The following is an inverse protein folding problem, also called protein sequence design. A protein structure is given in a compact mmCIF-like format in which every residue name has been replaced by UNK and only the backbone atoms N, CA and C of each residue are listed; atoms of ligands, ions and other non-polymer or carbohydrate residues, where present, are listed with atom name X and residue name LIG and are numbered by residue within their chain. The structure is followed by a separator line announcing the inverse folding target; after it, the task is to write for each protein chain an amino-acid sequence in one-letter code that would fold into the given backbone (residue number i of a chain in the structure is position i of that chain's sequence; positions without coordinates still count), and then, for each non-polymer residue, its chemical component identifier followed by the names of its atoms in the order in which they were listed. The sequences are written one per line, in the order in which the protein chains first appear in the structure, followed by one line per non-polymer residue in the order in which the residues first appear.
data_IF_693417448273
#
_entry.id   IF_693417448273
#
_cell.length_a   1.000
_cell.length_b   1.000
_cell.length_c   1.000
_cell.angle_alpha   90.00
_cell.angle_beta   90.00
_cell.angle_gamma   90.00
#
_symmetry.space_group_name_H-M   'P 1'
#
loop_
_entity.id
_entity.type
_entity.pdbx_description
1 polymer ?
#
# COMPACT_ATOMS: atom_id res chain seq x y z
N UNK A 1 -37.05 -19.18 -20.07
CA UNK A 1 -35.94 -19.25 -20.31
C UNK A 1 -35.41 -18.06 -20.30
N UNK A 2 -34.22 -18.10 -19.93
CA UNK A 2 -33.12 -16.79 -19.54
C UNK A 2 -32.11 -17.32 -20.45
N UNK A 3 -31.82 -16.72 -21.47
CA UNK A 3 -30.37 -16.78 -22.52
C UNK A 3 -29.10 -16.00 -21.44
N UNK A 4 -28.17 -16.86 -20.98
CA UNK A 4 -27.15 -15.87 -20.69
C UNK A 4 -26.09 -15.98 -21.63
N UNK A 5 -25.66 -14.53 -21.75
CA UNK A 5 -24.80 -14.11 -22.78
C UNK A 5 -23.49 -14.32 -22.51
N UNK A 6 -22.66 -15.38 -22.92
CA UNK A 6 -21.06 -15.39 -22.45
C UNK A 6 -20.55 -14.63 -23.47
N UNK A 7 -19.70 -13.72 -22.54
CA UNK A 7 -18.29 -12.78 -22.89
C UNK A 7 -17.38 -13.67 -23.41
N UNK A 8 -16.71 -12.97 -24.40
CA UNK A 8 -15.28 -13.84 -24.95
C UNK A 8 -14.14 -13.67 -24.13
N UNK A 9 -13.43 -14.84 -23.74
CA UNK A 9 -12.53 -14.95 -22.53
C UNK A 9 -11.08 -14.45 -23.40
N UNK A 10 -11.16 -13.59 -24.59
CA UNK A 10 -10.03 -13.16 -25.32
C UNK A 10 -9.12 -11.80 -24.62
N UNK A 11 -9.86 -10.92 -24.38
CA UNK A 11 -9.18 -9.94 -23.88
C UNK A 11 -8.42 -9.88 -22.29
N UNK A 12 -8.38 -11.16 -21.70
CA UNK A 12 -7.58 -11.50 -20.39
C UNK A 12 -6.06 -11.59 -21.02
N UNK A 13 -5.93 -12.37 -22.09
CA UNK A 13 -4.16 -12.86 -22.41
C UNK A 13 -3.50 -12.18 -23.23
N UNK A 14 -4.14 -10.89 -23.50
CA UNK A 14 -3.59 -9.58 -24.26
C UNK A 14 -2.57 -8.92 -23.24
N UNK A 15 -2.94 -8.35 -22.18
CA UNK A 15 -2.72 -8.00 -20.92
C UNK A 15 -1.53 -8.64 -20.51
N UNK A 16 -1.74 -9.57 -20.05
CA UNK A 16 -0.53 -10.03 -19.20
C UNK A 16 0.94 -10.71 -20.39
N UNK A 17 0.62 -10.27 -21.65
CA UNK A 17 1.79 -10.56 -22.45
C UNK A 17 2.85 -9.03 -22.75
N UNK A 18 2.13 -7.98 -22.48
CA UNK A 18 2.84 -6.66 -22.32
C UNK A 18 3.54 -6.57 -21.27
N UNK A 19 3.64 -7.05 -19.91
CA UNK A 19 4.02 -6.80 -18.63
C UNK A 19 4.96 -7.91 -18.78
N UNK A 20 5.04 -8.58 -19.76
CA UNK A 20 6.36 -9.55 -19.41
C UNK A 20 8.13 -9.43 -20.72
N UNK A 21 7.83 -8.01 -21.09
CA UNK A 21 8.78 -7.84 -21.84
C UNK A 21 9.57 -6.43 -21.60
N UNK A 22 8.90 -5.74 -20.11
CA UNK A 22 9.63 -4.85 -19.88
C UNK A 22 10.53 -5.32 -18.42
N UNK A 23 11.93 -6.05 -18.34
CA UNK A 23 12.68 -6.18 -17.76
C UNK A 23 12.51 -7.24 -16.48
N UNK A 24 12.34 -8.38 -16.40
CA UNK A 24 12.21 -9.21 -15.45
C UNK A 24 14.02 -8.77 -14.49
N UNK A 25 14.09 -8.04 -14.01
CA UNK A 25 15.10 -7.94 -12.58
C UNK A 25 15.30 -6.87 -12.15
N UNK A 26 14.20 -5.82 -12.03
CA UNK A 26 14.38 -4.70 -11.25
C UNK A 26 12.94 -4.12 -10.57
N UNK A 27 12.67 -4.15 -9.43
CA UNK A 27 11.65 -3.65 -8.81
C UNK A 27 11.82 -1.97 -8.70
N UNK A 28 11.54 -1.22 -9.25
CA UNK A 28 12.35 -0.06 -9.66
C UNK A 28 12.12 0.66 -8.44
N UNK A 29 11.56 0.53 -6.98
CA UNK A 29 10.61 0.91 -6.02
C UNK A 29 11.90 0.33 -4.75
N UNK A 30 12.65 -0.67 -5.53
CA UNK A 30 13.45 -1.21 -4.22
C UNK A 30 13.38 -2.08 -3.57
N UNK A 31 13.82 -3.35 -3.41
CA UNK A 31 13.63 -4.27 -2.21
C UNK A 31 14.79 -4.12 -1.49
N UNK A 32 14.69 -2.99 -0.48
CA UNK A 32 15.33 -2.82 0.89
C UNK A 32 16.71 -2.23 -0.01
N UNK A 33 16.57 -1.07 0.32
CA UNK A 33 17.13 0.42 0.48
C UNK A 33 16.09 1.60 1.20
N UNK A 34 16.89 2.43 1.85
CA UNK A 34 16.23 3.81 2.72
C UNK A 34 15.32 4.22 1.95
N UNK A 35 14.43 4.32 2.00
CA UNK A 35 13.36 5.07 1.00
C UNK A 35 12.15 4.33 0.19
N UNK A 36 11.72 2.92 0.45
CA UNK A 36 10.94 1.81 0.07
C UNK A 36 9.82 2.50 -0.14
N UNK A 37 8.66 2.46 -0.96
CA UNK A 37 7.53 3.18 -0.96
C UNK A 37 6.47 2.23 -0.19
N UNK A 38 5.85 3.17 0.90
CA UNK A 38 4.81 1.89 1.69
C UNK A 38 3.24 2.21 1.79
N UNK A 39 2.74 0.96 1.97
CA UNK A 39 1.90 0.86 2.44
C UNK A 39 0.30 0.97 0.78
N UNK A 40 -0.59 2.36 1.36
CA UNK A 40 -1.50 2.65 0.34
C UNK A 40 -1.09 3.34 -0.91
N UNK A 41 0.89 4.20 -0.57
CA UNK A 41 1.06 4.87 -1.81
C UNK A 41 1.46 4.01 -2.74
N UNK A 42 2.31 2.72 -2.49
CA UNK A 42 2.93 1.68 -3.22
C UNK A 42 0.99 1.62 -4.19
N UNK A 43 -0.12 1.01 -3.73
CA UNK A 43 -0.51 0.96 -4.49
C UNK A 43 -1.56 2.24 -5.33
N UNK A 44 -1.23 3.56 -4.60
CA UNK A 44 -1.56 4.45 -5.55
C UNK A 44 -0.52 5.02 -6.43
N UNK A 45 0.80 4.50 -6.53
CA UNK A 45 2.09 4.63 -7.95
C UNK A 45 1.62 3.58 -8.40
N UNK A 46 1.16 2.28 -8.76
CA UNK A 46 0.89 1.16 -9.20
C UNK A 46 -0.05 2.10 -10.35
N UNK A 47 -1.28 2.64 -9.40
CA UNK A 47 -2.79 2.75 -10.59
C UNK A 47 -2.32 3.92 -11.11
N UNK A 48 -1.26 4.90 -10.90
CA UNK A 48 -0.75 6.24 -11.55
C UNK A 48 0.00 5.59 -12.78
N UNK A 49 0.92 4.79 -12.65
CA UNK A 49 1.79 3.77 -13.62
C UNK A 49 0.99 3.58 -14.85
N UNK A 50 -0.06 2.37 -14.46
CA UNK A 50 -0.63 2.04 -14.98
C UNK A 50 -1.27 3.32 -15.84
N UNK A 51 -2.09 3.99 -15.43
CA UNK A 51 -2.87 5.33 -16.26
C UNK A 51 -1.99 6.01 -16.83
N UNK A 52 -0.61 6.41 -16.93
CA UNK A 52 0.34 6.85 -17.80
C UNK A 52 0.44 5.92 -18.76
N UNK A 53 0.65 4.52 -18.61
CA UNK A 53 0.74 3.66 -19.78
C UNK A 53 -0.42 3.03 -20.47
N UNK A 54 -1.84 3.75 -20.91
CA UNK A 54 -3.06 3.89 -21.19
C UNK A 54 -3.51 4.55 -22.05
N UNK A 55 -3.20 3.88 -23.11
CA UNK A 55 -3.34 5.21 -24.16
C UNK A 55 -4.71 5.23 -24.77
N UNK A 56 -5.48 5.14 -23.56
CA UNK A 56 -6.98 5.30 -23.85
C UNK A 56 -7.25 6.36 -22.45
N UNK A 57 -6.50 6.90 -21.88
CA UNK A 57 -6.25 8.10 -20.96
C UNK A 57 -5.84 9.45 -21.10
N UNK A 58 -6.23 10.42 -20.84
CA UNK A 58 -6.35 11.68 -21.49
C UNK A 58 -6.42 12.87 -20.45
N UNK A 59 -6.08 14.29 -20.96
CA UNK A 59 -6.20 15.27 -20.12
C UNK A 59 -7.62 15.92 -20.37
N UNK A 60 -8.67 16.63 -19.35
CA UNK A 60 -9.52 17.09 -19.74
C UNK A 60 -9.63 18.53 -18.26
N UNK A 61 -9.66 19.47 -18.24
CA UNK A 61 -10.41 20.44 -17.22
C UNK A 61 -11.90 19.95 -17.20
N UNK A 62 -12.52 20.00 -18.36
CA UNK A 62 -14.29 19.60 -18.01
C UNK A 62 -14.67 18.08 -17.90
N UNK A 63 -13.65 17.21 -18.09
CA UNK A 63 -14.16 15.59 -17.74
C UNK A 63 -13.63 15.37 -16.24
N UNK A 64 -12.76 16.50 -15.85
CA UNK A 64 -11.93 16.01 -15.12
C UNK A 64 -12.44 14.95 -13.54
N UNK A 65 -13.51 14.27 -13.85
CA UNK A 65 -13.99 13.57 -13.08
C UNK A 65 -13.98 12.01 -13.00
N UNK A 66 -13.19 11.35 -14.05
CA UNK A 66 -12.79 10.44 -14.01
C UNK A 66 -13.85 9.63 -14.93
N UNK A 67 -14.54 10.93 -15.94
CA UNK A 67 -15.26 10.67 -17.16
C UNK A 67 -14.72 10.12 -17.87
N UNK A 68 -15.53 8.72 -18.56
CA UNK A 68 -14.93 8.62 -20.15
C UNK A 68 -16.23 9.30 -21.37
N UNK A 69 -15.47 9.71 -22.20
CA UNK A 69 -15.63 10.11 -23.50
C UNK A 69 -15.25 9.46 -25.05
N UNK A 70 -16.00 8.98 -25.45
CA UNK A 70 -15.47 8.50 -27.04
C UNK A 70 -14.48 7.13 -27.03
N UNK A 71 -14.78 6.17 -25.59
CA UNK A 71 -12.96 5.25 -25.30
C UNK A 71 -12.29 6.07 -24.16
N UNK A 72 -12.28 7.44 -24.42
CA UNK A 72 -10.81 8.06 -23.54
C UNK A 72 -11.36 8.23 -22.27
N UNK A 73 -10.47 8.15 -21.18
CA UNK A 73 -11.23 8.24 -19.64
C UNK A 73 -10.50 9.88 -19.49
N UNK A 74 -10.89 10.84 -18.50
CA UNK A 74 -9.88 12.52 -18.25
C UNK A 74 -9.72 12.54 -17.03
N UNK A 75 -8.89 12.67 -16.84
CA UNK A 75 -8.01 13.60 -15.72
C UNK A 75 -8.00 15.00 -16.10
N UNK A 76 -7.32 15.78 -15.14
CA UNK A 76 -6.23 16.84 -15.31
C UNK A 76 -5.44 16.57 -14.12
N UNK A 77 -4.44 17.47 -14.00
CA UNK A 77 -2.92 17.33 -13.07
C UNK A 77 -3.64 17.65 -11.41
N UNK A 78 -4.54 17.84 -10.99
CA UNK A 78 -4.79 17.39 -9.53
C UNK A 78 -5.73 16.67 -9.70
N UNK A 79 -6.57 16.15 -10.23
CA UNK A 79 -8.09 14.99 -10.27
C UNK A 79 -7.15 13.67 -10.73
N UNK A 80 -6.17 13.74 -11.15
CA UNK A 80 -5.13 12.60 -11.02
C UNK A 80 -5.00 12.03 -9.38
N UNK A 81 -4.20 13.05 -9.03
CA UNK A 81 -3.52 12.88 -7.94
C UNK A 81 -4.90 11.67 -7.22
N UNK A 82 -6.32 12.68 -6.81
CA UNK A 82 -7.35 12.66 -6.26
C UNK A 82 -7.72 10.92 -6.03
N UNK A 83 -7.74 10.55 -7.89
CA UNK A 83 -8.15 9.47 -8.11
C UNK A 83 -7.56 8.51 -7.87
N UNK A 84 -6.05 8.49 -8.08
CA UNK A 84 -5.03 7.26 -7.61
C UNK A 84 -5.06 7.17 -6.15
N UNK A 85 -5.16 8.27 -5.40
CA UNK A 85 -5.52 8.06 -3.97
C UNK A 85 -6.29 6.98 -3.68
N UNK A 86 -7.61 7.75 -3.94
CA UNK A 86 -8.97 6.82 -3.83
C UNK A 86 -8.86 5.57 -4.26
N UNK A 87 -8.42 5.03 -5.22
CA UNK A 87 -8.66 3.43 -6.27
C UNK A 87 -7.15 2.96 -5.02
N UNK A 88 -6.27 3.76 -4.59
CA UNK A 88 -5.41 3.07 -3.29
C UNK A 88 -5.69 2.43 -2.71
N UNK A 89 -7.33 3.17 -1.66
CA UNK A 89 -7.66 3.03 -0.36
C UNK A 89 -7.80 3.95 0.55
N UNK A 90 -7.24 5.76 0.49
CA UNK A 90 -6.93 6.50 0.93
C UNK A 90 -8.95 6.81 1.17
N UNK A 91 -8.99 7.67 2.57
CA UNK A 91 -10.34 7.91 2.89
C UNK A 91 -11.01 9.21 2.10
N UNK A 92 -11.24 8.42 0.46
CA UNK A 92 -11.39 9.62 -0.19
C UNK A 92 -13.29 9.00 -0.98
N UNK A 93 -13.85 10.32 -0.87
CA UNK A 93 -15.12 10.08 -1.49
C UNK A 93 -14.71 10.40 -2.93
N UNK A 94 -14.80 8.94 -4.05
CA UNK A 94 -14.48 9.04 -5.15
C UNK A 94 -16.16 9.69 -5.88
N UNK A 95 -16.97 9.71 -5.56
CA UNK A 95 -18.53 9.81 -6.17
C UNK A 95 -18.19 11.86 -5.66
N UNK A 96 -17.45 12.04 -5.29
CA UNK A 96 -17.28 13.66 -4.80
C UNK A 96 -16.35 14.60 -5.78
N UNK A 97 -16.83 15.81 -6.35
CA UNK A 97 -15.79 16.42 -7.13
C UNK A 97 -14.58 16.81 -6.52
N UNK A 98 -13.55 16.18 -7.44
CA UNK A 98 -11.79 16.13 -7.41
C UNK A 98 -11.41 17.69 -6.81
N UNK A 99 -10.54 17.12 -5.50
CA UNK A 99 -9.93 18.78 -5.35
C UNK A 99 -9.16 19.47 -6.70
N UNK A 100 -8.81 20.52 -6.26
CA UNK A 100 -7.75 21.38 -7.17
C UNK A 100 -6.55 21.34 -6.36
N UNK A 101 -5.75 22.15 -7.14
CA UNK A 101 -4.02 22.56 -6.76
C UNK A 101 -4.09 23.58 -5.45
N UNK A 102 -5.38 23.96 -5.25
CA UNK A 102 -5.63 25.26 -4.24
C UNK A 102 -5.97 25.14 -3.53
N UNK A 103 -7.16 23.81 -3.16
CA UNK A 103 -7.12 22.92 -2.26
C UNK A 103 -6.58 22.06 -2.09
N UNK A 104 -6.18 21.38 -2.53
CA UNK A 104 -5.91 19.79 -2.15
C UNK A 104 -4.55 19.37 -1.10
N UNK A 105 -3.57 20.79 -0.77
CA UNK A 105 -2.69 20.91 0.42
C UNK A 105 -3.57 20.34 1.44
N UNK A 106 -4.86 21.11 1.85
CA UNK A 106 -5.36 20.98 3.08
C UNK A 106 -5.82 19.40 3.43
N UNK A 107 -6.33 18.74 2.20
CA UNK A 107 -7.06 17.47 2.18
C UNK A 107 -5.85 16.53 2.17
N UNK A 108 -4.63 16.55 1.87
CA UNK A 108 -3.83 15.96 1.64
C UNK A 108 -3.19 15.27 3.48
N UNK A 109 -3.44 17.01 3.58
CA UNK A 109 -2.82 16.78 5.22
C UNK A 109 -3.55 16.18 6.64
N UNK A 110 -4.70 15.53 5.98
CA UNK A 110 -6.33 15.31 6.73
C UNK A 110 -6.07 13.74 6.43
N UNK A 111 -5.66 13.38 5.61
CA UNK A 111 -5.28 11.96 4.87
C UNK A 111 -3.71 11.47 5.05
N UNK A 112 -2.96 12.19 6.42
CA UNK A 112 -2.46 11.79 6.97
C UNK A 112 -0.60 12.30 6.13
N UNK A 113 -0.64 13.02 4.91
CA UNK A 113 0.31 13.49 4.62
C UNK A 113 1.23 14.78 5.38
N UNK A 114 2.57 14.84 5.48
CA UNK A 114 3.52 15.55 5.74
C UNK A 114 3.46 16.91 4.69
N UNK A 115 2.89 18.22 4.67
CA UNK A 115 3.71 19.18 3.92
C UNK A 115 4.56 19.90 4.53
N UNK A 116 5.92 19.54 3.54
CA UNK A 116 7.61 20.29 3.07
C UNK A 116 7.30 21.42 2.16
N UNK A 117 8.08 22.38 2.67
CA UNK A 117 7.59 23.83 1.47
C UNK A 117 9.36 23.75 1.48
N UNK A 118 9.60 23.91 0.24
CA UNK A 118 10.56 23.50 -0.96
C UNK A 118 11.35 24.96 -1.29
N UNK A 119 12.26 24.85 0.06
CA UNK A 119 12.89 26.55 -0.14
C UNK A 119 13.67 26.60 -1.16
N UNK A 120 14.21 25.27 -1.50
CA UNK A 120 15.54 25.68 -2.29
C UNK A 120 15.51 24.19 -3.68
N UNK A 121 14.68 24.20 -4.50
CA UNK A 121 14.66 22.75 -5.73
C UNK A 121 15.65 22.36 -5.66
N UNK A 122 16.84 22.89 -6.44
CA UNK A 122 18.06 22.63 -6.47
C UNK A 122 18.62 21.61 -6.11
N UNK A 123 18.35 21.62 -4.26
CA UNK A 123 19.05 20.88 -3.43
C UNK A 123 18.14 20.09 -2.75
N UNK A 124 16.68 20.09 -2.67
CA UNK A 124 15.62 19.42 -2.01
C UNK A 124 15.50 17.45 -2.75
N UNK A 125 15.57 17.16 -1.41
CA UNK A 125 15.88 15.41 -0.92
C UNK A 125 14.22 15.28 -1.24
N UNK A 126 14.10 14.87 -2.75
CA UNK A 126 12.85 14.24 -3.82
C UNK A 126 13.08 12.65 -2.80
N UNK A 127 11.42 12.41 -2.66
CA UNK A 127 11.48 11.31 -1.99
C UNK A 127 10.19 10.15 -3.25
N UNK A 128 10.27 9.28 -3.93
CA UNK A 128 9.44 9.06 -4.82
C UNK A 128 8.02 8.50 -4.19
N UNK A 129 7.10 8.87 -4.77
CA UNK A 129 5.67 8.93 -4.49
C UNK A 129 5.82 10.54 -3.31
N UNK A 130 6.23 11.50 -3.31
CA UNK A 130 6.43 12.96 -2.94
C UNK A 130 4.88 13.33 -3.69
N UNK A 131 3.98 13.63 -3.62
CA UNK A 131 3.16 14.67 -4.21
C UNK A 131 3.57 16.66 -4.24
N UNK A 132 4.11 17.04 -5.49
CA UNK A 132 4.89 17.94 -5.62
C UNK A 132 3.38 19.07 -6.15
N UNK A 133 3.75 20.21 -6.21
CA UNK A 133 2.45 20.94 -5.66
C UNK A 133 2.99 22.24 -6.36
N UNK A 134 2.83 23.36 -7.11
CA UNK A 134 2.93 24.58 -6.68
C UNK A 134 1.61 25.39 -7.71
N UNK A 135 1.16 26.38 -6.65
CA UNK A 135 -0.29 27.12 -7.17
C UNK A 135 0.28 28.63 -6.57
N UNK A 136 0.78 29.09 -7.54
CA UNK A 136 1.02 30.51 -7.54
C UNK A 136 -0.07 31.29 -8.73
N UNK A 137 -0.16 32.59 -9.01
CA UNK A 137 -1.09 33.56 -9.65
C UNK A 137 -0.59 32.79 -11.23
N UNK A 138 0.66 32.55 -11.84
CA UNK A 138 1.12 31.99 -13.11
C UNK A 138 1.24 30.76 -13.07
N UNK A 139 1.33 29.94 -12.54
CA UNK A 139 1.64 28.29 -12.68
C UNK A 139 0.40 27.55 -11.32
N UNK A 140 -0.02 26.96 -11.94
CA UNK A 140 -0.97 26.03 -10.81
C UNK A 140 -0.90 24.62 -11.48
N UNK A 141 -0.04 23.55 -10.76
CA UNK A 141 0.05 22.21 -11.32
C UNK A 141 0.49 21.39 -9.90
N UNK A 142 0.40 20.10 -10.45
CA UNK A 142 1.17 19.28 -9.61
C UNK A 142 1.20 17.42 -10.21
N UNK A 143 2.04 16.94 -9.70
CA UNK A 143 3.03 15.73 -10.20
C UNK A 143 3.26 14.86 -9.14
N UNK A 144 3.13 13.71 -9.20
CA UNK A 144 4.07 12.51 -8.83
C UNK A 144 5.69 12.65 -8.81
N UNK A 145 6.42 12.18 -7.97
CA UNK A 145 7.76 12.03 -8.51
C UNK A 145 7.97 10.43 -8.53
N UNK A 146 7.74 9.84 -9.73
CA UNK A 146 8.05 8.72 -10.11
C UNK A 146 9.37 7.65 -9.59
N UNK A 147 10.58 8.66 -10.31
CA UNK A 147 11.60 7.77 -10.05
C UNK A 147 12.91 8.57 -9.63
N UNK A 148 14.03 8.80 -9.33
CA UNK A 148 14.91 9.41 -8.69
C UNK A 148 16.58 8.87 -9.55
N UNK A 149 15.99 8.55 -10.62
CA UNK A 149 17.40 8.32 -11.62
C UNK A 149 17.61 8.73 -12.53
N UNK A 150 18.64 9.11 -13.02
CA UNK A 150 19.23 9.91 -14.50
C UNK A 150 18.75 11.70 -13.99
N UNK A 151 18.75 11.92 -12.79
CA UNK A 151 18.07 13.56 -12.24
C UNK A 151 16.37 13.19 -11.66
N UNK A 152 15.60 12.06 -12.48
CA UNK A 152 14.85 11.91 -11.47
C UNK A 152 13.61 12.61 -12.62
N UNK A 153 12.35 11.66 -12.07
CA UNK A 153 11.30 11.40 -13.25
C UNK A 153 9.91 12.18 -12.42
N UNK A 154 8.89 12.55 -12.73
CA UNK A 154 7.92 12.79 -12.59
C UNK A 154 6.59 11.76 -13.71
N UNK A 155 5.38 11.74 -12.67
CA UNK A 155 4.18 11.65 -13.61
C UNK A 155 3.01 12.58 -13.50
N UNK A 156 2.34 12.68 -13.81
CA UNK A 156 1.15 13.10 -14.36
C UNK A 156 0.13 13.48 -15.32
N UNK A 157 -0.79 14.35 -14.72
CA UNK A 157 -2.31 14.74 -16.08
C UNK A 157 -1.35 15.98 -16.72
N UNK A 158 -0.67 16.49 -17.75
CA UNK A 158 0.13 17.63 -18.10
C UNK A 158 -1.05 18.67 -18.97
N UNK A 159 -1.49 18.04 -20.29
CA UNK A 159 -1.98 19.12 -21.02
C UNK A 159 -3.27 18.36 -22.02
N UNK A 160 -3.99 18.77 -22.90
CA UNK A 160 -4.88 18.17 -23.16
C UNK A 160 -4.24 19.10 -25.21
N UNK A 161 -2.92 19.99 -24.83
CA UNK A 161 -2.33 20.61 -26.12
C UNK A 161 -1.75 19.39 -26.55
N UNK A 162 -0.59 18.49 -25.62
CA UNK A 162 0.03 17.31 -25.96
C UNK A 162 -0.78 16.27 -27.16
N UNK A 163 0.11 15.20 -27.55
CA UNK A 163 -0.67 14.07 -28.09
C UNK A 163 -1.49 13.71 -27.22
N UNK A 164 -2.37 12.56 -27.30
CA UNK A 164 -3.42 11.61 -26.15
C UNK A 164 -2.25 10.86 -25.82
N UNK A 165 -0.93 9.90 -25.81
CA UNK A 165 -0.33 9.30 -25.25
C UNK A 165 0.67 10.02 -24.15
N UNK A 166 0.73 11.20 -24.87
CA UNK A 166 1.96 11.94 -23.72
C UNK A 166 1.01 13.20 -23.09
N UNK A 167 -0.61 13.13 -22.93
CA UNK A 167 -1.37 13.89 -22.40
C UNK A 167 -1.19 13.35 -20.36
N UNK A 168 -1.15 12.73 -20.01
CA UNK A 168 -1.01 11.67 -18.59
C UNK A 168 -0.08 10.94 -19.01
N UNK A 169 1.29 11.07 -18.66
CA UNK A 169 2.34 10.29 -18.93
C UNK A 169 3.11 10.40 -17.75
N UNK A 170 4.37 9.64 -17.81
CA UNK A 170 5.55 9.61 -17.02
C UNK A 170 6.44 10.68 -17.79
N UNK A 171 6.78 12.08 -17.04
CA UNK A 171 7.91 12.54 -17.89
C UNK A 171 9.18 12.12 -18.24
N UNK A 172 9.85 12.68 -19.66
CA UNK A 172 11.00 12.21 -20.27
C UNK A 172 12.60 12.74 -20.03
N UNK A 173 11.98 13.94 -19.03
CA UNK A 173 13.36 14.71 -18.72
C UNK A 173 13.21 15.13 -16.87
N UNK A 174 14.65 15.24 -16.85
CA UNK A 174 14.88 15.25 -15.49
C UNK A 174 13.84 16.09 -14.36
N UNK A 175 13.44 15.76 -13.21
CA UNK A 175 12.86 16.18 -12.27
C UNK A 175 13.09 17.91 -12.27
N UNK A 176 14.32 18.34 -12.46
CA UNK A 176 14.97 19.74 -12.25
C UNK A 176 14.99 20.42 -13.55
N UNK A 177 14.61 19.83 -14.73
CA UNK A 177 14.36 20.47 -16.11
C UNK A 177 13.04 21.05 -15.96
N UNK A 178 12.17 20.69 -14.98
CA UNK A 178 10.53 21.17 -15.73
C UNK A 178 9.80 22.54 -14.26
N UNK A 179 8.71 22.85 -13.94
CA UNK A 179 8.50 23.51 -13.08
C UNK A 179 9.04 23.21 -11.47
N UNK A 180 9.39 24.61 -11.09
CA UNK A 180 9.84 24.44 -9.60
C UNK A 180 8.65 24.28 -8.78
N UNK A 181 8.33 23.34 -8.40
CA UNK A 181 7.45 23.12 -6.89
C UNK A 181 7.79 24.13 -6.16
N UNK A 182 6.77 24.46 -5.44
CA UNK A 182 6.85 25.28 -3.73
C UNK A 182 6.48 24.12 -2.77
N UNK A 183 5.58 23.38 -2.78
CA UNK A 183 5.25 22.38 -1.60
C UNK A 183 5.25 20.57 -2.08
N UNK A 184 5.66 20.21 -1.38
CA UNK A 184 5.77 18.59 -1.51
C UNK A 184 4.91 18.03 -0.26
N UNK A 185 3.96 17.28 -0.55
CA UNK A 185 2.96 16.45 0.47
C UNK A 185 3.82 14.97 0.08
N UNK A 186 4.09 14.62 1.62
CA UNK A 186 5.01 13.61 1.48
C UNK A 186 4.18 12.31 2.25
N UNK A 187 4.22 11.20 2.14
CA UNK A 187 3.23 10.21 2.89
C UNK A 187 4.52 9.96 3.55
N UNK A 188 4.36 10.01 5.44
CA UNK A 188 5.04 9.70 6.55
C UNK A 188 6.19 8.29 6.22
N UNK A 189 5.31 7.20 5.81
CA UNK A 189 5.53 5.53 5.86
C UNK A 189 6.75 5.54 4.67
N UNK A 190 7.59 5.34 4.72
CA UNK A 190 8.84 4.82 3.79
C UNK A 190 8.69 3.45 3.61
N UNK A 191 7.76 2.66 3.85
CA UNK A 191 7.92 1.20 3.90
C UNK A 191 9.02 0.48 4.49
N UNK A 192 10.02 1.19 5.21
CA UNK A 192 11.05 1.28 6.17
C UNK A 192 12.16 -0.27 5.47
N UNK A 193 12.93 -0.38 5.81
CA UNK A 193 14.15 -1.19 5.73
C UNK A 193 13.76 -2.66 6.00
N UNK A 194 12.81 -3.39 5.37
CA UNK A 194 12.47 -5.00 5.65
C UNK A 194 13.93 -6.03 5.96
N UNK A 195 14.18 -6.30 6.52
CA UNK A 195 14.85 -7.81 7.17
C UNK A 195 14.21 -8.95 6.56
N UNK A 196 14.86 -9.26 5.44
CA UNK A 196 14.34 -10.78 4.76
C UNK A 196 15.50 -12.06 4.48
N UNK A 197 15.09 -12.92 5.35
CA UNK A 197 15.79 -14.36 5.43
C UNK A 197 15.64 -15.62 4.66
N UNK A 198 16.33 -16.40 4.91
CA UNK A 198 15.52 -17.41 3.91
C UNK A 198 14.41 -17.90 3.96
N UNK A 199 14.09 -19.12 3.07
CA UNK A 199 12.40 -19.39 3.65
C UNK A 199 11.64 -20.60 4.81
N UNK A 200 13.31 -20.50 5.31
CA UNK A 200 13.26 -21.05 6.69
C UNK A 200 13.70 -20.26 7.62
N UNK A 201 14.45 -19.35 7.83
CA UNK A 201 15.31 -18.61 9.03
C UNK A 201 14.38 -17.87 9.68
N UNK A 202 14.28 -18.26 11.32
CA UNK A 202 13.28 -17.89 12.11
C UNK A 202 14.79 -16.43 12.38
N UNK A 203 13.90 -15.41 12.73
CA UNK A 203 14.60 -14.33 13.02
C UNK A 203 14.28 -14.17 14.82
N UNK A 204 15.24 -14.78 15.68
CA UNK A 204 15.29 -14.91 16.82
C UNK A 204 14.29 -16.61 17.64
N UNK A 205 14.25 -16.65 18.73
CA UNK A 205 13.19 -17.41 19.42
C UNK A 205 11.80 -16.87 19.56
N UNK A 206 10.60 -17.80 18.94
CA UNK A 206 9.49 -17.24 18.96
C UNK A 206 8.60 -17.72 20.47
N UNK A 207 9.50 -18.00 20.90
CA UNK A 207 8.84 -18.11 22.81
C UNK A 207 9.43 -16.74 23.20
N UNK A 208 10.18 -16.79 22.99
CA UNK A 208 10.53 -15.48 23.94
C UNK A 208 10.33 -14.04 23.52
N UNK A 209 10.29 -13.29 24.62
CA UNK A 209 9.39 -12.14 24.63
C UNK A 209 10.58 -11.28 23.47
N UNK A 210 9.85 -10.47 22.47
CA UNK A 210 10.69 -9.69 21.41
C UNK A 210 11.17 -10.86 20.73
N UNK A 211 10.95 -12.07 20.48
CA UNK A 211 11.97 -12.74 19.52
C UNK A 211 13.34 -12.89 20.16
N UNK A 212 13.51 -12.85 21.71
CA UNK A 212 14.76 -12.63 22.12
C UNK A 212 15.99 -11.70 21.97
N UNK A 213 14.54 -10.31 21.57
CA UNK A 213 15.44 -9.28 21.02
C UNK A 213 16.33 -9.23 19.96
N UNK A 214 15.67 -10.12 19.20
CA UNK A 214 16.75 -10.19 17.98
C UNK A 214 16.15 -8.98 16.84
N UNK A 215 17.70 -7.99 16.74
CA UNK A 215 17.23 -6.85 15.94
C UNK A 215 16.48 -6.94 14.47
N UNK A 216 16.49 -8.15 13.65
CA UNK A 216 15.96 -8.16 12.49
C UNK A 216 14.31 -8.28 13.04
N UNK A 217 14.02 -9.03 13.95
CA UNK A 217 12.38 -8.93 14.34
C UNK A 217 12.39 -7.55 14.82
N UNK A 218 12.41 -7.18 15.52
CA UNK A 218 12.51 -5.64 16.26
C UNK A 218 12.44 -4.91 14.68
N UNK A 219 13.54 -4.77 14.07
CA UNK A 219 13.48 -3.73 13.04
C UNK A 219 11.77 -4.01 11.90
N UNK A 220 11.68 -5.40 11.62
CA UNK A 220 10.59 -5.69 11.11
C UNK A 220 9.11 -5.22 11.70
N UNK A 221 9.16 -5.61 13.35
CA UNK A 221 8.13 -5.49 13.90
C UNK A 221 7.46 -3.49 14.21
N UNK A 222 8.80 -3.04 14.13
CA UNK A 222 8.82 -1.80 13.55
C UNK A 222 8.22 -0.96 12.80
N UNK A 223 8.47 -1.54 11.45
CA UNK A 223 7.97 -1.44 10.19
C UNK A 223 6.76 -1.50 10.32
N UNK A 224 5.92 -2.79 10.73
CA UNK A 224 4.66 -3.17 10.92
C UNK A 224 4.10 -1.89 11.70
N UNK A 225 3.97 -1.51 13.35
CA UNK A 225 3.97 -0.78 13.85
C UNK A 225 3.69 0.33 13.37
N UNK A 226 4.49 1.13 12.81
CA UNK A 226 4.32 2.12 11.86
C UNK A 226 3.20 2.66 10.53
N UNK A 227 3.81 1.26 10.17
CA UNK A 227 2.66 0.98 8.93
C UNK A 227 0.97 1.14 9.36
N UNK A 228 0.45 0.08 10.55
CA UNK A 228 -0.72 0.05 10.67
C UNK A 228 -0.89 1.54 11.62
N UNK A 229 -0.22 2.16 12.29
CA UNK A 229 -0.15 3.35 12.95
C UNK A 229 -0.49 4.32 11.76
N UNK A 230 -0.10 4.69 10.91
CA UNK A 230 -0.20 5.25 9.91
C UNK A 230 -1.52 5.38 9.38
N UNK A 231 -2.22 4.45 9.21
CA UNK A 231 -3.88 3.69 8.72
C UNK A 231 -4.70 4.01 9.76
N UNK A 232 -4.33 4.86 11.31
CA UNK A 232 -4.84 4.86 12.18
C UNK A 232 -5.37 3.60 13.39
N UNK A 233 -5.23 2.27 13.23
CA UNK A 233 -5.28 1.04 14.12
C UNK A 233 -4.23 1.73 15.21
N UNK A 234 -5.07 1.13 16.52
CA UNK A 234 -4.63 1.30 17.73
C UNK A 234 -3.19 0.99 18.03
N UNK A 235 -2.24 1.05 18.40
CA UNK A 235 -1.40 0.43 19.70
C UNK A 235 -1.55 -0.71 20.31
N UNK A 236 -2.83 -1.14 20.79
CA UNK A 236 -3.28 -2.52 21.21
C UNK A 236 -3.65 -3.15 20.17
N UNK A 237 -3.97 -2.88 19.40
CA UNK A 237 -4.40 -4.00 18.02
C UNK A 237 -3.10 -4.22 17.53
N UNK A 238 -2.46 -3.13 17.03
CA UNK A 238 -1.05 -3.82 16.41
C UNK A 238 -0.28 -4.83 17.13
N UNK A 239 0.12 -4.58 18.35
CA UNK A 239 0.56 -5.04 19.44
C UNK A 239 -0.04 -6.58 19.45
N UNK A 240 -1.06 -6.62 19.25
CA UNK A 240 -2.26 -7.97 18.66
C UNK A 240 -1.83 -8.75 17.55
N UNK A 241 -1.53 -7.37 16.47
CA UNK A 241 -0.83 -8.38 15.25
C UNK A 241 0.45 -9.16 15.49
N UNK A 242 1.28 -8.44 15.97
CA UNK A 242 2.70 -8.70 16.27
C UNK A 242 2.73 -9.99 16.82
N UNK A 243 2.13 -10.05 18.28
CA UNK A 243 1.87 -11.43 18.88
C UNK A 243 1.95 -12.60 18.09
N UNK A 244 1.02 -12.33 17.44
CA UNK A 244 0.59 -13.37 16.00
C UNK A 244 1.55 -13.59 15.17
N UNK A 245 1.86 -12.55 14.65
CA UNK A 245 3.31 -13.03 13.32
C UNK A 245 4.80 -13.32 14.22
N UNK A 246 4.83 -13.21 15.46
CA UNK A 246 6.16 -13.42 16.43
C UNK A 246 6.35 -14.79 15.95
N UNK A 247 5.39 -15.60 16.48
CA UNK A 247 4.40 -17.19 16.56
C UNK A 247 4.50 -17.50 15.26
N UNK A 248 3.86 -17.33 14.07
CA UNK A 248 3.73 -17.55 12.75
C UNK A 248 5.27 -17.38 12.05
N UNK A 249 6.11 -16.43 12.03
CA UNK A 249 7.28 -16.12 11.06
C UNK A 249 7.95 -15.61 11.93
N UNK A 250 7.99 -15.29 13.13
CA UNK A 250 9.46 -14.39 14.29
C UNK A 250 9.12 -13.02 12.89
N UNK A 251 8.69 -12.53 12.42
CA UNK A 251 8.92 -11.54 11.31
C UNK A 251 9.27 -11.44 10.01
N UNK A 252 9.93 -12.48 9.85
CA UNK A 252 10.58 -12.86 8.95
C UNK A 252 9.20 -12.93 7.39
N UNK A 253 9.11 -12.54 6.10
CA UNK A 253 8.46 -12.19 5.52
C UNK A 253 8.71 -13.58 4.41
N UNK A 254 9.75 -13.70 4.60
CA UNK A 254 9.70 -14.77 3.59
C UNK A 254 10.05 -16.45 3.87
N UNK A 255 9.58 -16.44 5.20
CA UNK A 255 9.55 -18.15 5.61
C UNK A 255 8.44 -18.66 4.90
N UNK A 256 8.64 -19.76 5.12
CA UNK A 256 7.93 -21.21 4.41
C UNK A 256 7.91 -22.06 5.75
N UNK A 257 6.68 -22.48 6.06
CA UNK A 257 6.35 -23.44 7.11
C UNK A 257 6.88 -24.69 6.49
N UNK A 258 7.96 -25.53 7.57
CA UNK A 258 8.70 -26.16 8.16
C UNK A 258 7.82 -27.57 7.82
N UNK A 259 7.97 -28.22 6.53
CA UNK A 259 7.02 -29.54 6.39
C UNK A 259 5.46 -29.33 6.01
N UNK A 260 5.13 -27.99 6.28
CA UNK A 260 3.62 -27.67 5.45
C UNK A 260 3.80 -26.55 4.61
N UNK A 261 2.60 -25.83 4.33
CA UNK A 261 2.44 -24.73 3.21
C UNK A 261 2.10 -23.66 3.80
N UNK A 262 2.41 -23.41 4.49
CA UNK A 262 1.80 -21.75 5.36
C UNK A 262 3.08 -21.13 4.79
N UNK A 263 2.93 -19.38 4.16
CA UNK A 263 3.97 -18.89 3.89
C UNK A 263 3.59 -17.33 4.54
N UNK A 264 5.04 -16.44 4.82
CA UNK A 264 4.90 -15.22 4.70
C UNK A 264 4.49 -14.67 6.37
N UNK A 265 4.32 -13.78 6.68
CA UNK A 265 4.38 -13.05 7.76
C UNK A 265 3.50 -13.62 8.92
N UNK A 266 2.17 -14.02 8.18
CA UNK A 266 0.85 -14.78 8.83
C UNK A 266 0.48 -16.26 8.53
N UNK A 267 1.71 -16.72 7.99
CA UNK A 267 1.57 -18.09 6.99
C UNK A 267 0.17 -18.70 6.76
N UNK A 268 -0.06 -17.48 5.55
CA UNK A 268 -0.97 -17.99 4.97
C UNK A 268 -1.23 -19.18 4.38
N UNK A 269 -2.28 -20.00 4.63
CA UNK A 269 -2.44 -21.57 4.29
C UNK A 269 -3.79 -21.72 4.04
N UNK A 270 -4.01 -22.32 2.55
CA UNK A 270 -3.06 -22.35 1.90
C UNK A 270 -2.00 -20.86 1.35
N UNK A 271 -0.57 -20.62 0.29
CA UNK A 271 -0.10 -19.79 0.46
C UNK A 271 -1.27 -19.48 -1.13
N UNK A 272 -1.65 -19.71 -1.21
CA UNK A 272 -3.18 -19.49 -2.46
C UNK A 272 -4.01 -18.03 -1.91
N UNK A 273 -4.30 -18.51 -0.74
CA UNK A 273 -4.91 -16.73 0.02
C UNK A 273 -3.90 -15.79 -0.38
N UNK A 274 -2.86 -15.85 -0.26
CA UNK A 274 -1.46 -14.30 -0.30
C UNK A 274 -1.47 -14.24 -1.86
N UNK A 275 -1.13 -15.13 -2.61
CA UNK A 275 -1.07 -14.86 -4.23
C UNK A 275 -1.92 -14.35 -4.57
N UNK A 276 -3.42 -14.81 -4.67
CA UNK A 276 -4.82 -14.66 -4.94
C UNK A 276 -4.96 -12.88 -4.75
N UNK A 277 -5.11 -12.93 -3.21
CA UNK A 277 -4.86 -10.85 -3.35
C UNK A 277 -3.57 -10.61 -3.85
N UNK A 278 -2.44 -10.92 -3.70
CA UNK A 278 -1.33 -9.83 -4.47
C UNK A 278 -1.94 -10.09 -6.05
N UNK A 279 -2.11 -11.23 -6.76
CA UNK A 279 -2.31 -11.02 -8.49
C UNK A 279 -3.27 -10.11 -8.54
N UNK A 280 -4.36 -9.69 -7.27
CA UNK A 280 -5.70 -8.53 -7.34
C UNK A 280 -4.34 -7.17 -7.12
N UNK A 281 -3.96 -7.21 -6.39
CA UNK A 281 -3.16 -5.70 -6.20
C UNK A 281 -2.37 -4.93 -7.08
N UNK A 282 -1.69 -6.46 -7.68
CA UNK A 282 0.15 -6.18 -8.36
C UNK A 282 -0.02 -6.75 -9.25
N UNK A 283 -0.69 -7.29 -10.02
CA UNK A 283 -1.18 -8.25 -11.17
C UNK A 283 -0.08 -9.61 -11.20
N UNK A 284 0.83 -9.93 -10.20
CA UNK A 284 1.38 -10.86 -9.98
C UNK A 284 1.97 -10.82 -8.25
N UNK A 285 2.07 -12.00 -8.08
CA UNK A 285 2.55 -12.68 -6.67
C UNK A 285 4.14 -12.91 -6.74
N UNK A 286 5.25 -12.77 -8.02
CA UNK A 286 6.56 -12.85 -8.03
C UNK A 286 7.36 -12.81 -6.47
N UNK A 287 6.96 -11.40 -6.31
CA UNK A 287 7.69 -11.25 -5.09
C UNK A 287 6.57 -11.47 -3.35
N UNK A 288 6.29 -12.52 -3.50
CA UNK A 288 5.03 -13.02 -2.36
C UNK A 288 5.81 -12.55 -1.11
N UNK A 289 7.38 -12.74 -1.15
CA UNK A 289 8.03 -12.74 0.01
C UNK A 289 8.69 -11.16 0.33
N UNK A 290 8.09 -10.13 -0.06
CA UNK A 290 7.78 -9.03 0.16
C UNK A 290 6.90 -8.48 1.10
N UNK A 291 7.64 -8.24 2.50
CA UNK A 291 7.16 -7.95 3.46
C UNK A 291 5.54 -6.61 3.60
N UNK A 292 6.56 -5.51 2.59
CA UNK A 292 5.50 -4.72 2.19
C UNK A 292 4.14 -4.80 1.67
N UNK A 293 4.03 -5.48 0.37
CA UNK A 293 3.49 -6.29 -0.34
C UNK A 293 2.67 -6.98 0.54
N UNK A 294 3.16 -7.53 1.58
CA UNK A 294 2.22 -8.79 2.99
C UNK A 294 1.40 -7.96 3.71
N UNK A 295 1.90 -6.73 4.37
CA UNK A 295 0.70 -5.52 4.59
C UNK A 295 -0.23 -5.07 3.76
N UNK A 296 0.09 -4.43 2.64
CA UNK A 296 -0.82 -4.55 1.75
C UNK A 296 -2.09 -5.88 1.90
N UNK A 297 -1.99 -6.59 1.57
CA UNK A 297 -2.46 -7.71 1.70
C UNK A 297 -3.25 -7.46 2.55
N UNK A 298 -2.60 -7.82 4.23
CA UNK A 298 -3.61 -7.52 4.86
C UNK A 298 -4.44 -5.92 5.43
N UNK A 299 -3.79 -5.44 5.10
CA UNK A 299 -4.87 -4.00 5.22
C UNK A 299 -6.02 -4.11 4.07
N UNK A 300 -5.82 -4.78 2.64
CA UNK A 300 -6.74 -4.65 1.33
C UNK A 300 -7.87 -5.90 2.11
N UNK A 301 -7.73 -6.79 2.60
CA UNK A 301 -8.68 -7.59 3.66
C UNK A 301 -9.39 -7.00 4.44
N UNK A 302 -9.20 -5.90 5.57
CA UNK A 302 -9.32 -5.15 6.60
C UNK A 302 -10.15 -4.17 5.75
N UNK A 303 -10.29 -3.26 4.56
CA UNK A 303 -10.76 -2.73 3.49
C UNK A 303 -11.92 -3.64 3.48
N UNK A 304 -11.50 -5.03 2.74
CA UNK A 304 -12.72 -5.46 2.12
C UNK A 304 -13.44 -5.81 3.46
N UNK A 305 -13.30 -6.18 4.37
CA UNK A 305 -14.19 -6.65 5.77
C UNK A 305 -14.96 -5.49 5.75
N UNK A 306 -14.18 -4.82 5.91
CA UNK A 306 -14.70 -3.29 7.00
C UNK A 306 -15.61 -2.43 5.88
N UNK A 307 -15.88 -3.05 4.84
CA UNK A 307 -17.16 -2.10 3.66
C UNK A 307 -16.19 -0.87 3.50
N UNK A 308 -14.74 -0.61 3.60
CA UNK A 308 -14.15 0.72 3.47
C UNK A 308 -13.99 0.84 1.63
N UNK A 309 -13.72 -0.53 0.86
CA UNK A 309 -13.08 -0.73 -0.44
C UNK A 309 -13.63 -1.81 -0.74
N UNK A 310 -14.33 -2.48 -1.95
CA UNK A 310 -14.60 -3.23 -2.59
C UNK A 310 -13.19 -3.93 -3.28
N UNK A 311 -11.91 -4.58 -2.66
CA UNK A 311 -11.26 -5.19 -3.83
C UNK A 311 -11.56 -6.12 -4.70
N UNK A 312 -12.67 -7.20 -4.48
CA UNK A 312 -13.22 -8.34 -5.41
C UNK A 312 -12.44 -9.19 -4.85
N UNK A 313 -12.29 -9.29 -3.45
CA UNK A 313 -11.04 -10.64 -2.79
C UNK A 313 -11.91 -11.25 -1.10
N UNK A 314 -12.20 -12.49 -1.03
CA UNK A 314 -12.49 -12.89 0.06
C UNK A 314 -11.97 -12.39 1.23
N UNK A 315 -12.46 -11.75 2.48
CA UNK A 315 -11.66 -11.32 3.28
C UNK A 315 -11.61 -12.38 4.44
N UNK A 316 -10.06 -13.19 5.17
CA UNK A 316 -10.15 -13.85 6.08
C UNK A 316 -10.97 -13.80 7.35
N UNK A 317 -11.60 -12.66 8.10
CA UNK A 317 -11.95 -12.34 9.05
C UNK A 317 -13.67 -12.47 9.13
N UNK A 318 -13.71 -13.16 10.25
CA UNK A 318 -14.86 -13.99 10.75
C UNK A 318 -14.72 -13.62 12.42
N UNK A 319 -16.20 -12.96 12.78
CA UNK A 319 -16.22 -12.71 14.24
C UNK A 319 -16.40 -14.04 14.99
N UNK A 320 -15.82 -14.73 16.12
CA UNK A 320 -16.40 -15.46 16.65
C UNK A 320 -17.10 -15.34 17.64
N UNK A 321 -18.39 -16.09 18.44
CA UNK A 321 -19.04 -15.48 19.66
C UNK A 321 -18.01 -15.25 20.75
N UNK A 322 -16.61 -16.28 20.87
CA UNK A 322 -15.62 -15.61 21.87
C UNK A 322 -14.82 -14.12 21.73
N UNK A 323 -14.70 -14.03 20.37
CA UNK A 323 -14.35 -12.75 20.42
C UNK A 323 -14.96 -11.85 19.32
N UNK A 324 -16.21 -11.20 19.48
CA UNK A 324 -17.26 -10.71 18.86
C UNK A 324 -17.16 -9.12 18.01
N UNK A 325 -15.89 -8.68 17.90
CA UNK A 325 -15.57 -7.39 17.35
C UNK A 325 -15.33 -7.61 15.78
N UNK A 326 -16.32 -7.06 15.23
CA UNK A 326 -15.81 -6.87 13.21
C UNK A 326 -14.30 -6.60 13.78
N UNK A 327 -13.51 -6.75 12.47
CA UNK A 327 -12.18 -6.37 12.24
C UNK A 327 -11.75 -4.60 12.37
N UNK A 328 -13.35 -3.76 11.74
CA UNK A 328 -13.05 -2.49 12.04
C UNK A 328 -13.12 -2.43 14.01
N UNK A 329 -13.75 -2.79 14.37
CA UNK A 329 -13.36 -2.57 15.86
C UNK A 329 -12.27 -3.15 16.63
N UNK A 330 -11.70 -4.22 15.83
CA UNK A 330 -10.79 -4.71 16.50
C UNK A 330 -9.29 -3.35 16.57
N UNK A 331 -9.17 -3.26 14.71
CA UNK A 331 -8.02 -2.81 14.56
C UNK A 331 -8.11 -1.11 15.31
N UNK A 332 -9.26 -0.04 16.52
CA UNK A 332 -9.09 0.87 16.98
C UNK A 332 -9.13 0.51 18.63
N UNK A 333 -9.23 -0.80 18.86
CA UNK A 333 -9.44 -1.20 20.03
C UNK A 333 -8.34 -0.54 21.12
N UNK A 334 -9.14 -0.11 22.00
CA UNK A 334 -7.92 -0.23 23.28
C UNK A 334 -7.86 -1.38 24.25
N UNK A 335 -8.84 -2.59 23.87
CA UNK A 335 -8.86 -3.75 24.98
C UNK A 335 -7.42 -3.77 25.45
N UNK A 336 -6.70 -5.19 26.28
CA UNK A 336 -5.44 -5.51 26.16
C UNK A 336 -4.98 -6.07 25.18
N UNK A 337 -3.74 -5.95 24.63
CA UNK A 337 -2.99 -6.32 23.56
C UNK A 337 -2.61 -7.93 23.56
N UNK A 338 -2.97 -8.68 24.42
CA UNK A 338 -3.15 -9.97 24.64
C UNK A 338 -4.31 -10.46 24.15
N UNK A 339 -5.55 -10.06 24.56
CA UNK A 339 -7.07 -10.41 24.42
C UNK A 339 -7.05 -9.97 22.99
N UNK A 340 -6.59 -8.93 22.37
CA UNK A 340 -6.92 -8.52 21.00
C UNK A 340 -5.42 -9.26 19.93
N UNK A 341 -4.35 -10.24 20.46
CA UNK A 341 -3.84 -11.03 19.69
C UNK A 341 -4.96 -12.66 19.63
N UNK A 342 -5.55 -12.65 20.77
CA UNK A 342 -6.05 -13.33 21.09
C UNK A 342 -7.41 -13.75 19.37
N UNK A 343 -8.40 -12.34 19.50
CA UNK A 343 -8.90 -12.62 19.41
C UNK A 343 -8.36 -12.03 17.76
N UNK A 344 -7.47 -12.03 17.31
CA UNK A 344 -7.31 -11.65 15.75
C UNK A 344 -6.77 -13.09 15.55
N UNK A 345 -6.20 -14.34 16.16
CA UNK A 345 -6.04 -15.52 16.21
C UNK A 345 -7.52 -16.69 15.80
N UNK A 346 -8.46 -16.15 17.04
CA UNK A 346 -9.67 -16.97 16.60
C UNK A 346 -10.29 -16.37 15.35
N UNK A 347 -10.56 -14.71 14.71
CA UNK A 347 -10.91 -14.47 13.72
C UNK A 347 -10.91 -14.14 12.56
N UNK A 348 -9.52 -14.50 12.30
CA UNK A 348 -8.37 -14.31 11.21
C UNK A 348 -7.52 -15.39 10.83
N UNK A 349 -6.76 -16.34 11.72
CA UNK A 349 -5.69 -17.33 11.77
C UNK A 349 -6.53 -18.52 11.67
N UNK A 350 -7.86 -19.06 12.29
CA UNK A 350 -8.81 -19.48 12.78
C UNK A 350 -8.11 -20.72 12.91
N UNK A 351 -7.20 -21.08 13.91
CA UNK A 351 -6.54 -22.68 14.08
C UNK A 351 -7.36 -23.90 14.93
N UNK A 352 -6.97 -24.82 14.91
CA UNK A 352 -7.80 -25.82 15.41
C UNK A 352 -7.73 -25.52 17.41
N UNK A 353 -6.94 -24.97 17.78
CA UNK A 353 -6.62 -24.24 19.05
C UNK A 353 -6.43 -23.06 19.36
N UNK A 354 -6.87 -22.64 20.39
CA UNK A 354 -6.11 -21.34 20.89
C UNK A 354 -5.00 -21.24 21.38
N UNK A 355 -3.86 -20.45 21.19
CA UNK A 355 -2.61 -20.69 21.78
C UNK A 355 -2.51 -18.93 22.11
N UNK A 356 -2.65 -19.50 24.13
CA UNK A 356 -2.70 -18.49 24.97
C UNK A 356 -1.25 -17.81 24.45
N UNK A 357 -0.20 -18.39 24.52
CA UNK A 357 1.38 -17.62 24.59
C UNK A 357 1.45 -16.30 23.80
N UNK A 358 0.51 -15.83 22.72
CA UNK A 358 0.05 -15.23 21.64
C UNK A 358 -0.14 -13.67 22.54
N UNK A 359 -1.01 -14.16 23.49
CA UNK A 359 -1.51 -13.40 24.43
C UNK A 359 -0.10 -12.47 25.17
N UNK A 360 1.46 -13.56 25.70
CA UNK A 360 1.76 -12.70 26.39
C UNK A 360 2.88 -11.74 25.49
N UNK A 361 3.20 -12.26 24.36
CA UNK A 361 3.65 -11.70 22.93
C UNK A 361 3.35 -10.69 22.61
N UNK A 362 2.42 -10.27 22.47
CA UNK A 362 1.62 -9.27 22.85
C UNK A 362 1.43 -7.88 23.48
N UNK A 363 1.68 -8.24 24.80
CA UNK A 363 1.79 -7.56 25.78
C UNK A 363 3.56 -6.96 25.78
N UNK A 364 4.14 -7.64 25.15
CA UNK A 364 6.05 -7.29 24.93
C UNK A 364 5.90 -6.68 24.20
N UNK A 365 5.02 -6.67 22.67
CA UNK A 365 5.01 -5.29 21.65
C UNK A 365 4.53 -4.33 22.42
N UNK A 366 3.77 -4.53 23.35
CA UNK A 366 2.65 -3.03 23.12
C UNK A 366 3.77 -2.19 24.44
N UNK A 367 4.34 -2.65 25.19
CA UNK A 367 5.22 -2.04 25.96
C UNK A 367 6.51 -1.63 25.32
N UNK A 368 7.01 -2.37 24.20
CA UNK A 368 7.86 -1.66 23.45
C UNK A 368 7.31 -0.70 22.54
N UNK A 369 6.53 -1.08 21.40
CA UNK A 369 5.61 0.57 21.12
C UNK A 369 5.60 1.62 21.86
N UNK A 370 5.24 1.32 22.75
CA UNK A 370 4.99 2.70 23.89
C UNK A 370 5.83 3.09 24.21
N UNK A 371 7.40 2.62 24.10
CA UNK A 371 8.56 2.98 25.17
C UNK A 371 9.25 4.09 23.42
N UNK A 372 8.81 3.65 22.52
CA UNK A 372 9.04 4.60 20.90
C UNK A 372 8.75 5.64 20.81
#
# INVERSE_FOLDING_TARGET
VFFMRSFPASNISMFVALMTSANAGQNPWGSGGAGGIGGLMLLAMNWWIEKCNDPAVGYSQEYRNERTVNGITYYDCSSFVWYGLGHAGYEINLSAWPFTTYNMGGILKSLGFEEIIISDFATFDFHVGDILVINTSEHQHTEIVHDLENGGHTMGAHSSKKPLPDQVSINTYDLQSGIHYTHCYRWPFSGGDWQIGGNSEYFGNPEANLCGNNEKAINNATVIYNYFKSQGWSVNAIAGLCGNIQQESTFNPALIEIGGTGHGLVQWTPPTDLYNVLDVLFGNHNDWYDGQKQLSVIFSEFQQSSGIKNWGIEPQWYSTSAYPLSWREWSVSTQDAGYLALAFQANYERPASIHQERAGYARAWFDYFNSL
#
